data_IF_719942032625
#
_entry.id   IF_719942032625
#
_cell.length_a   1.000
_cell.length_b   1.000
_cell.length_c   1.000
_cell.angle_alpha   90.00
_cell.angle_beta   90.00
_cell.angle_gamma   90.00
#
_symmetry.space_group_name_H-M   'P 1'
#
loop_
_entity.id
_entity.type
_entity.pdbx_description
1 polymer ?
#
# COMPACT_ATOMS: atom_id res chain seq x y z
N UNK A 1 0.64 -82.44 60.85
CA UNK A 1 0.71 -82.45 59.35
C UNK A 1 0.45 -80.48 59.42
N UNK A 2 1.35 -80.27 58.70
CA UNK A 2 1.62 -79.18 58.21
C UNK A 2 2.90 -79.02 56.92
N UNK A 3 2.55 -79.20 55.62
CA UNK A 3 3.66 -79.49 54.36
C UNK A 3 4.32 -78.34 53.88
N UNK A 4 5.95 -77.97 53.99
CA UNK A 4 6.29 -76.94 53.39
C UNK A 4 5.72 -76.66 52.18
N UNK A 5 5.48 -75.05 51.99
CA UNK A 5 4.76 -74.84 50.71
C UNK A 5 6.16 -74.20 49.92
N UNK A 6 6.72 -74.78 49.01
CA UNK A 6 7.09 -74.54 47.81
C UNK A 6 7.41 -73.38 47.22
N UNK A 7 8.50 -72.30 47.13
CA UNK A 7 8.33 -70.95 46.59
C UNK A 7 8.75 -71.24 45.55
N UNK A 8 7.80 -71.09 44.26
CA UNK A 8 7.89 -70.97 42.90
C UNK A 8 8.59 -69.83 42.47
N UNK A 9 9.92 -69.88 41.81
CA UNK A 9 10.62 -68.68 41.66
C UNK A 9 10.42 -68.69 40.18
N UNK A 10 9.76 -67.83 39.80
CA UNK A 10 9.28 -67.21 38.26
C UNK A 10 10.84 -66.74 37.70
N UNK A 11 11.37 -66.98 37.19
CA UNK A 11 12.59 -66.46 36.47
C UNK A 11 11.87 -65.80 34.69
N UNK A 12 12.38 -64.27 35.15
CA UNK A 12 12.16 -63.86 33.56
C UNK A 12 13.24 -63.88 32.81
N UNK A 13 12.89 -64.73 31.66
CA UNK A 13 14.09 -64.97 30.38
C UNK A 13 14.42 -63.19 30.25
N UNK A 14 15.19 -62.65 30.20
CA UNK A 14 15.85 -61.37 29.36
C UNK A 14 16.16 -61.41 28.29
N UNK A 15 15.29 -61.18 27.43
CA UNK A 15 15.95 -61.38 25.96
C UNK A 15 17.23 -60.22 25.52
N UNK A 16 18.42 -60.98 25.94
CA UNK A 16 19.63 -60.46 25.26
C UNK A 16 19.66 -59.65 24.19
N UNK A 17 19.05 -59.49 23.29
CA UNK A 17 19.33 -59.38 21.84
C UNK A 17 19.14 -57.69 21.08
N UNK A 18 18.84 -56.49 22.19
CA UNK A 18 19.14 -55.54 22.34
C UNK A 18 20.37 -54.58 22.45
N UNK A 19 21.33 -54.89 21.67
CA UNK A 19 22.46 -54.24 21.58
C UNK A 19 22.36 -52.69 21.98
N UNK A 20 22.22 -52.06 22.68
CA UNK A 20 21.97 -50.58 23.28
C UNK A 20 23.26 -50.16 22.40
N UNK A 21 23.20 -48.91 21.95
CA UNK A 21 24.47 -48.35 21.87
C UNK A 21 25.28 -47.83 22.86
N UNK A 22 26.32 -47.66 22.85
CA UNK A 22 27.56 -47.71 23.92
C UNK A 22 27.50 -46.28 24.08
N UNK A 23 27.69 -45.77 25.06
CA UNK A 23 28.04 -44.14 25.11
C UNK A 23 28.81 -43.25 24.67
N UNK A 24 30.03 -44.25 23.87
CA UNK A 24 30.77 -43.73 23.16
C UNK A 24 30.32 -43.60 21.82
N UNK A 25 29.63 -44.45 21.41
CA UNK A 25 28.67 -44.32 19.88
C UNK A 25 27.61 -43.49 19.80
N UNK A 26 27.51 -42.84 20.85
CA UNK A 26 26.24 -41.60 20.75
C UNK A 26 26.80 -40.47 20.74
N UNK A 27 28.34 -40.02 21.58
CA UNK A 27 28.86 -38.94 21.79
C UNK A 27 30.11 -38.80 19.94
N UNK A 28 29.80 -39.56 19.10
CA UNK A 28 30.67 -39.56 17.75
C UNK A 28 29.12 -39.39 17.15
N UNK A 29 28.29 -39.87 16.88
CA UNK A 29 27.15 -39.14 16.51
C UNK A 29 26.68 -37.64 16.95
N UNK A 30 26.80 -37.29 18.22
CA UNK A 30 26.87 -35.89 18.37
C UNK A 30 27.53 -35.40 17.99
N UNK A 31 28.96 -35.42 17.63
CA UNK A 31 30.09 -34.54 17.47
C UNK A 31 30.14 -34.40 15.54
N UNK A 32 29.80 -35.74 15.06
CA UNK A 32 28.61 -35.49 13.66
C UNK A 32 28.03 -34.73 13.34
N UNK A 33 26.40 -34.93 14.34
CA UNK A 33 25.52 -33.57 13.42
C UNK A 33 25.73 -32.03 14.25
N UNK A 34 26.50 -32.13 15.02
CA UNK A 34 27.16 -30.85 15.57
C UNK A 34 28.09 -29.91 14.58
N UNK A 35 28.85 -30.75 13.66
CA UNK A 35 29.67 -30.64 12.60
C UNK A 35 28.96 -30.07 11.80
N UNK A 36 27.85 -30.98 11.18
CA UNK A 36 26.64 -31.00 9.64
C UNK A 36 26.25 -29.35 10.28
N UNK A 37 25.61 -29.46 11.78
CA UNK A 37 24.87 -28.62 11.75
C UNK A 37 25.62 -27.16 11.46
N UNK A 38 27.07 -27.22 11.95
CA UNK A 38 27.63 -25.70 11.92
C UNK A 38 28.09 -25.23 10.17
N UNK A 39 28.36 -26.12 9.82
CA UNK A 39 28.30 -26.34 8.10
C UNK A 39 26.88 -25.77 7.14
N UNK A 40 25.89 -26.24 7.47
CA UNK A 40 24.38 -25.65 7.23
C UNK A 40 24.56 -24.19 7.70
N UNK A 41 24.64 -24.21 9.45
CA UNK A 41 24.91 -22.53 9.58
C UNK A 41 25.56 -21.43 9.16
N UNK A 42 26.64 -21.82 8.46
CA UNK A 42 27.52 -20.89 7.15
C UNK A 42 26.99 -20.76 6.46
N UNK A 43 26.48 -22.01 5.50
CA UNK A 43 25.47 -21.79 4.23
C UNK A 43 24.59 -20.70 4.27
N UNK A 44 23.40 -21.17 5.42
CA UNK A 44 22.60 -20.10 5.77
C UNK A 44 22.72 -18.90 5.50
N UNK A 45 23.86 -18.35 6.63
CA UNK A 45 24.61 -16.99 6.66
C UNK A 45 24.90 -16.41 4.98
N UNK A 46 25.83 -17.23 4.87
CA UNK A 46 25.64 -16.42 3.27
C UNK A 46 24.81 -16.74 2.49
N UNK A 47 23.71 -17.10 2.09
CA UNK A 47 22.48 -17.02 1.75
C UNK A 47 21.72 -15.60 2.02
N UNK A 48 21.46 -15.62 3.12
CA UNK A 48 20.86 -14.45 3.99
C UNK A 48 21.80 -13.28 3.48
N UNK A 49 23.23 -12.89 3.72
CA UNK A 49 23.55 -12.18 3.18
C UNK A 49 23.90 -11.47 1.45
N UNK A 50 23.65 -12.61 0.92
CA UNK A 50 23.19 -12.54 -0.74
C UNK A 50 22.03 -12.00 -0.69
N UNK A 51 21.15 -12.29 -0.10
CA UNK A 51 19.53 -11.89 -0.05
C UNK A 51 19.73 -10.24 0.61
N UNK A 52 20.27 -10.12 1.17
CA UNK A 52 20.43 -8.89 1.64
C UNK A 52 21.02 -7.94 0.98
N UNK A 53 22.47 -8.38 0.01
CA UNK A 53 22.50 -7.49 -0.46
C UNK A 53 21.91 -6.90 -1.96
N UNK A 54 21.11 -8.04 -2.88
CA UNK A 54 19.79 -8.21 -3.96
C UNK A 54 19.21 -7.25 -3.70
N UNK A 55 18.34 -7.07 -2.11
CA UNK A 55 17.39 -6.15 -1.63
C UNK A 55 17.87 -4.98 -1.51
N UNK A 56 18.92 -4.97 -1.00
CA UNK A 56 19.80 -3.17 -0.82
C UNK A 56 19.70 -2.39 -2.80
N UNK A 57 20.42 -3.41 -3.75
CA UNK A 57 20.24 -2.98 -5.31
C UNK A 57 19.09 -2.81 -5.53
N UNK A 58 17.61 -3.80 -5.01
CA UNK A 58 16.60 -3.39 -5.64
C UNK A 58 16.39 -1.90 -5.09
N UNK A 59 16.16 -1.78 -3.58
CA UNK A 59 15.65 -0.36 -3.05
C UNK A 59 16.88 0.62 -3.98
N UNK A 60 17.56 0.43 -4.37
CA UNK A 60 18.53 1.43 -5.11
C UNK A 60 17.48 1.74 -6.20
N UNK A 61 17.47 0.55 -7.40
CA UNK A 61 16.91 0.72 -8.43
C UNK A 61 15.19 0.82 -8.50
N UNK A 62 14.61 0.88 -7.33
CA UNK A 62 13.30 1.34 -7.20
C UNK A 62 13.19 2.93 -6.59
N UNK A 63 14.21 3.12 -6.07
CA UNK A 63 14.25 4.43 -5.81
C UNK A 63 14.73 5.56 -7.25
N UNK A 64 15.17 5.36 -7.48
CA UNK A 64 15.72 5.58 -8.96
C UNK A 64 14.47 5.71 -9.98
N UNK A 65 14.01 4.16 -9.74
CA UNK A 65 12.97 4.32 -11.01
C UNK A 65 11.19 5.54 -10.64
N UNK A 66 11.61 5.51 -9.18
CA UNK A 66 10.75 6.72 -8.37
C UNK A 66 10.94 8.03 -9.01
N UNK A 67 12.28 8.28 -8.63
CA UNK A 67 12.54 9.84 -9.21
C UNK A 67 12.32 10.06 -10.36
N UNK A 68 12.77 9.23 -11.57
CA UNK A 68 12.62 9.10 -13.23
C UNK A 68 10.77 9.25 -13.55
N UNK A 69 10.26 8.84 -12.70
CA UNK A 69 8.68 8.87 -12.76
C UNK A 69 8.26 9.70 -12.35
N UNK A 70 8.82 10.60 -11.17
CA UNK A 70 8.77 12.03 -10.62
C UNK A 70 9.00 12.80 -11.45
N UNK A 71 10.21 12.81 -12.13
CA UNK A 71 10.70 14.46 -13.29
C UNK A 71 9.88 14.46 -14.21
N UNK A 72 8.97 13.13 -14.52
CA UNK A 72 8.34 13.01 -15.79
C UNK A 72 6.64 13.49 -15.75
N UNK A 73 6.33 14.03 -14.66
CA UNK A 73 5.21 14.12 -14.29
C UNK A 73 4.81 15.70 -14.64
N UNK A 74 4.49 16.47 -15.83
CA UNK A 74 4.14 17.70 -16.06
C UNK A 74 3.20 18.11 -15.21
N UNK A 75 2.46 17.50 -14.44
CA UNK A 75 0.93 18.54 -13.72
C UNK A 75 1.40 18.30 -11.94
N UNK A 76 2.80 17.81 -11.41
CA UNK A 76 2.70 17.28 -9.96
C UNK A 76 2.86 19.27 -9.76
N UNK A 77 3.54 19.97 -10.11
CA UNK A 77 4.18 21.14 -9.91
C UNK A 77 2.62 22.51 -10.04
N UNK A 78 2.04 21.58 -11.17
CA UNK A 78 0.56 22.45 -11.29
C UNK A 78 -0.45 22.07 -10.36
N UNK A 79 -0.32 21.31 -9.71
CA UNK A 79 -1.66 21.40 -8.65
C UNK A 79 -1.30 20.75 -7.24
N UNK A 80 -2.33 21.29 -6.39
CA UNK A 80 -4.03 21.87 -6.77
C UNK A 80 -4.22 23.41 -7.51
N UNK A 81 -5.00 23.20 -8.13
CA UNK A 81 -5.21 24.64 -9.36
C UNK A 81 -5.63 25.49 -8.29
N UNK A 82 -5.33 26.68 -8.04
CA UNK A 82 -5.60 27.48 -7.20
C UNK A 82 -5.81 28.75 -7.36
N UNK A 83 -5.99 29.02 -9.11
CA UNK A 83 -6.88 30.03 -9.46
C UNK A 83 -7.30 29.63 -11.56
N UNK A 84 -8.78 30.14 -11.61
CA UNK A 84 -9.14 30.31 -12.80
C UNK A 84 -8.51 30.09 -14.30
N UNK A 85 -7.72 30.39 -14.45
CA UNK A 85 -6.48 30.90 -15.59
C UNK A 85 -5.73 29.73 -15.53
N UNK A 86 -5.40 28.71 -14.13
CA UNK A 86 -4.59 27.80 -14.50
C UNK A 86 -5.72 26.66 -14.74
N UNK A 87 -7.04 26.44 -14.48
CA UNK A 87 -7.73 25.57 -14.56
C UNK A 87 -8.20 25.70 -16.34
N UNK A 88 -8.44 27.08 -17.09
CA UNK A 88 -8.32 27.26 -18.18
C UNK A 88 -7.46 26.30 -19.29
N UNK A 89 -6.11 26.90 -18.43
CA UNK A 89 -4.45 26.42 -19.46
C UNK A 89 -5.07 24.48 -19.13
N UNK A 90 -5.34 24.24 -17.77
CA UNK A 90 -5.03 22.86 -18.13
C UNK A 90 -5.99 22.04 -19.13
N UNK A 91 -7.26 22.66 -19.39
CA UNK A 91 -7.95 22.21 -19.92
C UNK A 91 -7.80 22.02 -21.58
N UNK A 92 -6.64 23.43 -21.77
CA UNK A 92 -6.23 23.28 -23.32
C UNK A 92 -4.99 22.51 -23.27
N UNK A 93 -4.18 22.10 -22.01
CA UNK A 93 -3.28 21.24 -22.10
C UNK A 93 -3.47 19.87 -22.29
N UNK A 94 -5.22 19.13 -21.66
CA UNK A 94 -5.47 17.94 -21.60
C UNK A 94 -5.80 17.98 -23.09
N UNK A 95 -6.80 19.00 -23.81
CA UNK A 95 -7.00 18.75 -25.26
C UNK A 95 -6.19 18.73 -26.21
N UNK A 96 -4.96 18.76 -25.96
CA UNK A 96 -3.86 18.88 -26.71
C UNK A 96 -3.29 17.13 -26.50
N UNK A 97 -3.35 16.65 -25.36
CA UNK A 97 -2.22 15.68 -24.98
C UNK A 97 -2.70 14.49 -24.16
N UNK A 98 -4.08 14.30 -24.03
CA UNK A 98 -4.68 13.74 -23.42
C UNK A 98 -4.13 12.92 -21.94
N UNK A 99 -3.29 11.72 -22.26
CA UNK A 99 -2.52 10.91 -21.94
C UNK A 99 -1.44 11.46 -21.02
N UNK A 100 -1.11 12.67 -21.29
CA UNK A 100 0.16 12.86 -20.50
C UNK A 100 -0.39 13.53 -19.13
N UNK A 101 -1.80 13.73 -19.10
CA UNK A 101 -2.18 15.06 -18.06
C UNK A 101 -3.39 13.53 -17.45
N UNK A 102 -3.69 12.76 -18.21
CA UNK A 102 -4.45 11.88 -17.23
C UNK A 102 -4.27 10.94 -16.41
N UNK A 103 -2.64 10.25 -16.64
CA UNK A 103 -2.12 9.30 -16.26
C UNK A 103 -1.28 10.01 -14.65
N UNK A 104 -1.20 11.02 -14.69
CA UNK A 104 -0.47 11.36 -13.62
C UNK A 104 -1.88 11.81 -12.67
N UNK A 105 -2.62 12.25 -12.77
CA UNK A 105 -4.37 12.56 -12.23
C UNK A 105 -4.64 11.63 -11.91
N UNK A 106 -4.67 10.59 -12.28
CA UNK A 106 -4.90 8.86 -11.96
C UNK A 106 -4.69 8.70 -10.83
N UNK A 107 -3.46 8.65 -10.86
CA UNK A 107 -2.07 8.30 -10.02
C UNK A 107 -2.55 9.00 -8.22
N UNK A 108 -2.99 10.11 -8.75
CA UNK A 108 -3.22 11.29 -7.56
C UNK A 108 -3.91 10.96 -6.62
N UNK A 109 -5.60 10.33 -7.78
CA UNK A 109 -7.08 10.12 -6.92
C UNK A 109 -6.80 8.71 -6.42
N UNK A 110 -5.79 7.40 -6.98
CA UNK A 110 -6.09 6.37 -7.03
C UNK A 110 -4.61 6.00 -5.69
N UNK A 111 -5.66 5.20 -4.79
CA UNK A 111 -5.97 4.35 -4.67
C UNK A 111 -7.82 4.91 -4.24
N UNK A 112 -7.39 5.98 -3.26
CA UNK A 112 -8.53 6.62 -3.01
C UNK A 112 -9.77 7.27 -3.52
N UNK A 113 -9.68 7.47 -4.35
CA UNK A 113 -10.88 8.22 -5.55
C UNK A 113 -11.18 9.29 -5.58
N UNK A 114 -11.96 9.88 -6.26
CA UNK A 114 -12.02 11.65 -6.33
C UNK A 114 -12.77 11.96 -5.14
N UNK A 115 -13.56 11.06 -4.33
CA UNK A 115 -14.03 11.43 -3.33
C UNK A 115 -13.61 12.01 -2.20
N UNK A 116 -12.20 11.60 -2.10
CA UNK A 116 -10.89 12.03 -1.09
C UNK A 116 -10.06 12.44 -1.70
N UNK A 117 -9.52 12.62 -3.00
CA UNK A 117 -8.27 12.92 -3.54
C UNK A 117 -8.82 13.89 -4.60
N UNK A 118 -9.81 14.75 -4.28
CA UNK A 118 -10.39 15.94 -5.40
C UNK A 118 -9.23 16.78 -4.50
N UNK A 119 -9.03 16.94 -3.12
CA UNK A 119 -8.42 18.20 -2.58
C UNK A 119 -7.23 18.34 -3.32
N UNK A 120 -6.27 17.60 -3.83
CA UNK A 120 -5.08 17.43 -4.45
C UNK A 120 -5.16 18.13 -5.89
N UNK A 121 -6.11 18.01 -6.87
CA UNK A 121 -6.32 18.37 -7.21
C UNK A 121 -6.65 19.66 -7.68
N UNK A 122 -7.54 20.39 -7.09
CA UNK A 122 -8.67 21.38 -6.49
C UNK A 122 -8.44 22.52 -5.53
N UNK A 123 -8.20 23.56 -5.78
CA UNK A 123 -7.87 24.52 -3.98
C UNK A 123 -9.31 24.48 -3.56
N UNK A 124 -8.86 24.92 -2.58
CA UNK A 124 -10.50 25.56 -1.67
C UNK A 124 -11.03 26.21 -2.29
N UNK A 125 -9.84 27.35 -3.12
CA UNK A 125 -10.98 28.87 -4.14
C UNK A 125 -11.48 28.24 -4.85
N UNK A 126 -10.72 27.63 -5.54
CA UNK A 126 -11.75 26.84 -6.92
C UNK A 126 -12.74 26.46 -6.25
N UNK A 127 -12.88 25.05 -5.66
CA UNK A 127 -13.74 24.45 -5.14
C UNK A 127 -14.94 25.66 -3.95
N UNK A 128 -14.40 26.84 -3.89
CA UNK A 128 -15.58 27.65 -3.34
C UNK A 128 -16.12 28.03 -4.42
N UNK A 129 -15.40 28.88 -5.49
CA UNK A 129 -16.09 29.61 -6.89
C UNK A 129 -17.16 28.99 -7.77
N UNK A 130 -16.58 27.30 -8.03
CA UNK A 130 -17.22 26.36 -8.89
C UNK A 130 -18.20 25.12 -8.01
N UNK A 131 -19.21 25.02 -9.03
CA UNK A 131 -19.71 24.00 -8.42
C UNK A 131 -20.39 23.29 -9.74
N UNK A 132 -20.43 21.74 -9.29
CA UNK A 132 -20.39 21.20 -11.10
C UNK A 132 -21.57 21.38 -11.60
N UNK A 133 -22.87 22.49 -11.50
CA UNK A 133 -23.69 22.75 -12.45
C UNK A 133 -23.51 23.86 -11.89
N UNK A 134 -23.98 25.24 -12.95
CA UNK A 134 -23.58 26.05 -12.81
C UNK A 134 -24.98 27.47 -12.11
N UNK A 135 -25.07 26.84 -10.56
CA UNK A 135 -25.86 27.28 -9.09
C UNK A 135 -25.23 28.39 -8.91
N UNK A 136 -26.37 29.12 -7.78
CA UNK A 136 -26.21 30.22 -7.16
C UNK A 136 -24.94 30.90 -7.19
N UNK A 137 -25.61 31.34 -8.60
CA UNK A 137 -24.07 32.35 -9.18
C UNK A 137 -23.09 31.75 -9.09
N UNK A 138 -22.44 30.57 -8.97
CA UNK A 138 -20.94 29.68 -9.33
C UNK A 138 -20.88 29.49 -10.32
N UNK A 139 -19.67 29.26 -11.06
CA UNK A 139 -19.22 28.58 -11.94
C UNK A 139 -19.46 27.08 -12.03
N UNK A 140 -19.88 26.61 -13.41
CA UNK A 140 -19.83 25.68 -13.65
C UNK A 140 -18.64 24.68 -13.97
N UNK A 141 -18.23 23.80 -12.75
CA UNK A 141 -17.20 23.00 -13.31
C UNK A 141 -17.29 22.13 -14.93
N UNK A 142 -18.48 21.48 -15.14
CA UNK A 142 -18.91 21.47 -16.41
C UNK A 142 -18.86 21.96 -18.00
N UNK A 143 -18.11 22.73 -17.76
CA UNK A 143 -18.17 24.47 -18.89
C UNK A 143 -16.61 23.64 -19.70
N UNK A 144 -15.45 22.81 -18.65
CA UNK A 144 -14.21 22.80 -18.93
C UNK A 144 -14.48 21.16 -19.39
N UNK A 145 -14.82 21.01 -20.27
CA UNK A 145 -15.32 19.48 -20.50
C UNK A 145 -14.35 18.13 -20.93
N UNK A 146 -13.14 18.73 -20.92
CA UNK A 146 -11.79 18.08 -21.35
C UNK A 146 -11.51 17.29 -19.41
N UNK A 147 -11.20 17.87 -19.03
CA UNK A 147 -10.89 18.03 -17.38
C UNK A 147 -12.35 17.25 -16.61
N UNK A 148 -13.13 18.15 -16.91
CA UNK A 148 -14.77 17.43 -16.39
C UNK A 148 -14.60 16.02 -16.49
N UNK A 149 -14.25 15.48 -17.50
CA UNK A 149 -14.73 14.04 -18.73
C UNK A 149 -13.37 13.15 -18.02
N UNK A 150 -12.34 14.09 -17.68
CA UNK A 150 -11.04 13.07 -17.15
C UNK A 150 -11.43 12.67 -15.50
N UNK A 151 -12.06 14.16 -15.27
CA UNK A 151 -12.54 13.32 -13.81
C UNK A 151 -13.47 12.27 -13.49
N UNK A 152 -14.48 11.87 -14.36
CA UNK A 152 -15.59 10.88 -14.66
C UNK A 152 -15.07 10.04 -14.82
N UNK A 153 -13.73 9.64 -15.66
CA UNK A 153 -13.18 8.44 -15.70
C UNK A 153 -12.52 7.39 -14.66
N UNK A 154 -12.24 8.40 -13.72
CA UNK A 154 -11.55 8.08 -12.22
C UNK A 154 -12.24 7.30 -11.74
N UNK A 155 -13.48 7.71 -11.87
CA UNK A 155 -14.52 7.05 -11.12
C UNK A 155 -15.39 5.66 -11.43
N UNK A 156 -15.11 4.33 -10.96
CA UNK A 156 -15.91 3.24 -11.12
C UNK A 156 -17.47 3.33 -11.25
N UNK A 157 -17.79 2.66 -12.13
CA UNK A 157 -18.88 2.53 -12.61
C UNK A 157 -19.92 2.01 -11.36
N UNK A 158 -20.90 2.26 -10.80
CA UNK A 158 -22.03 2.10 -9.71
C UNK A 158 -22.97 2.11 -10.37
N UNK A 159 -24.04 2.35 -8.97
CA UNK A 159 -25.40 2.29 -8.91
C UNK A 159 -25.79 4.16 -9.21
N UNK A 160 -24.81 4.89 -8.75
CA UNK A 160 -24.95 6.27 -9.16
C UNK A 160 -24.01 7.17 -10.26
N UNK A 161 -24.94 7.97 -11.30
CA UNK A 161 -23.66 8.87 -12.34
C UNK A 161 -22.48 9.05 -11.61
N UNK A 162 -21.52 9.20 -12.22
CA UNK A 162 -20.17 9.47 -11.60
C UNK A 162 -20.01 10.80 -11.44
N UNK A 163 -20.88 11.94 -11.98
CA UNK A 163 -21.35 13.32 -11.40
C UNK A 163 -21.33 13.59 -9.75
N UNK A 164 -22.29 12.27 -9.59
CA UNK A 164 -22.94 12.85 -8.38
C UNK A 164 -22.00 12.74 -7.26
N UNK A 165 -20.62 11.80 -7.74
CA UNK A 165 -19.37 11.32 -6.91
C UNK A 165 -18.49 13.23 -6.77
N UNK A 166 -18.47 13.42 -8.07
CA UNK A 166 -17.65 14.56 -8.53
C UNK A 166 -18.38 15.78 -6.99
N UNK A 167 -20.15 15.57 -7.31
CA UNK A 167 -20.75 16.50 -6.34
C UNK A 167 -20.41 16.68 -5.14
N UNK A 168 -20.23 15.26 -4.50
CA UNK A 168 -20.62 14.93 -3.34
C UNK A 168 -18.56 15.56 -2.40
N UNK A 169 -18.13 14.94 -3.81
CA UNK A 169 -16.78 15.26 -3.29
C UNK A 169 -16.46 16.72 -2.95
N UNK A 170 -16.76 17.76 -4.06
CA UNK A 170 -17.39 19.18 -3.63
C UNK A 170 -17.60 20.34 -2.70
N UNK A 171 -18.96 19.38 -2.22
CA UNK A 171 -19.70 19.38 -1.05
C UNK A 171 -19.21 19.16 0.51
N UNK A 172 -18.23 17.89 0.13
CA UNK A 172 -17.51 17.72 1.21
C UNK A 172 -15.88 18.65 1.91
N UNK A 173 -15.75 18.90 0.69
CA UNK A 173 -14.16 20.18 0.53
C UNK A 173 -15.17 21.29 0.90
N UNK A 174 -16.16 21.87 0.27
CA UNK A 174 -16.97 22.73 1.05
C UNK A 174 -17.06 23.03 2.58
N UNK A 175 -17.52 22.02 3.12
CA UNK A 175 -18.37 21.61 4.22
C UNK A 175 -17.08 21.57 5.36
N UNK A 176 -16.08 21.06 5.07
CA UNK A 176 -14.60 21.50 5.17
C UNK A 176 -14.08 22.55 5.85
N UNK A 177 -13.62 23.56 4.69
CA UNK A 177 -14.02 24.86 4.81
C UNK A 177 -14.64 25.89 5.98
N UNK A 178 -16.07 25.52 5.42
CA UNK A 178 -16.77 26.09 6.52
C UNK A 178 -16.87 25.58 7.96
N UNK A 179 -16.94 24.58 8.05
CA UNK A 179 -16.43 24.25 9.61
C UNK A 179 -15.09 24.63 9.95
N UNK A 180 -13.99 24.76 9.30
CA UNK A 180 -12.76 25.31 9.57
C UNK A 180 -13.17 26.80 10.20
N UNK A 181 -13.59 27.83 9.31
CA UNK A 181 -13.91 28.88 9.66
C UNK A 181 -14.97 28.77 10.56
N UNK A 182 -15.87 28.43 10.85
CA UNK A 182 -16.91 28.52 12.05
C UNK A 182 -16.17 28.15 13.77
N UNK A 183 -15.25 27.11 13.50
CA UNK A 183 -14.18 26.89 14.49
C UNK A 183 -13.56 28.14 15.08
N UNK A 184 -12.56 28.60 13.89
CA UNK A 184 -11.63 29.79 13.94
C UNK A 184 -12.71 30.83 14.33
N UNK A 185 -13.69 31.41 14.38
CA UNK A 185 -14.70 32.27 14.68
C UNK A 185 -15.01 32.28 16.32
N UNK A 186 -14.81 30.77 16.87
CA UNK A 186 -15.24 30.89 18.07
C UNK A 186 -13.91 30.80 19.20
N UNK A 187 -12.86 30.98 18.60
CA UNK A 187 -11.70 30.90 19.68
C UNK A 187 -11.11 32.27 19.41
N UNK A 188 -11.58 33.40 18.75
CA UNK A 188 -11.93 35.22 18.90
C UNK A 188 -12.75 35.11 20.11
#
# INVERSE_FOLDING_TARGET
MASPRKILRYSMQSNENEKGKTCSDVLEELKKTTETLKEENAVIRDQLNAVIQILADQTVLIKQLVKEKGELNPIRGQLPIKREEELVELEEKIKLNRDIYITPMKSILQPAGVLSGLNFILSKDIVLAYNVDAVQGKKALRTHKEFFAALLEFIPPGDEPPENTVRKAMQRMKKRVFKKKCLAKNQE
#
